data_IF_883818174304
#
_entry.id   IF_883818174304
#
_cell.length_a   1.000
_cell.length_b   1.000
_cell.length_c   1.000
_cell.angle_alpha   90.00
_cell.angle_beta   90.00
_cell.angle_gamma   90.00
#
_symmetry.space_group_name_H-M   'P 1'
#
loop_
_entity.id
_entity.type
_entity.pdbx_description
1 polymer ?
#
# COMPACT_ATOMS: atom_id res chain seq x y z
N UNK A 1 -0.68 -18.85 -17.74
CA UNK A 1 -2.05 -18.46 -16.80
C UNK A 1 -1.99 -19.89 -16.03
N UNK A 2 -1.80 -19.68 -14.52
CA UNK A 2 -2.47 -20.66 -13.60
C UNK A 2 -3.79 -21.18 -13.31
N UNK A 3 -4.01 -22.36 -13.23
CA UNK A 3 -5.64 -22.88 -13.28
C UNK A 3 -6.46 -21.71 -12.00
N UNK A 4 -5.75 -21.55 -10.70
CA UNK A 4 -6.54 -20.41 -9.62
C UNK A 4 -6.15 -19.54 -10.03
N UNK A 5 -5.48 -19.02 -10.41
CA UNK A 5 -5.63 -17.64 -10.92
C UNK A 5 -6.89 -17.10 -12.11
N UNK A 6 -6.99 -17.84 -13.12
CA UNK A 6 -7.99 -18.37 -14.83
C UNK A 6 -9.50 -18.26 -13.55
N UNK A 7 -9.53 -19.32 -12.52
CA UNK A 7 -10.78 -19.39 -11.78
C UNK A 7 -11.32 -18.31 -10.98
N UNK A 8 -10.19 -17.49 -10.30
CA UNK A 8 -10.80 -16.68 -9.50
C UNK A 8 -11.21 -15.58 -10.56
N UNK A 9 -10.62 -15.10 -11.46
CA UNK A 9 -10.16 -14.09 -12.28
C UNK A 9 -12.18 -14.47 -12.84
N UNK A 10 -12.34 -15.49 -13.42
CA UNK A 10 -13.48 -15.80 -13.85
C UNK A 10 -14.93 -15.21 -12.82
N UNK A 11 -14.75 -15.61 -11.70
CA UNK A 11 -15.48 -15.20 -10.65
C UNK A 11 -15.33 -14.07 -10.33
N UNK A 12 -14.48 -13.19 -10.30
CA UNK A 12 -14.26 -11.61 -10.21
C UNK A 12 -15.25 -10.70 -11.49
N UNK A 13 -15.33 -11.85 -12.75
CA UNK A 13 -15.85 -11.49 -14.17
C UNK A 13 -17.21 -11.34 -13.83
N UNK A 14 -17.73 -12.21 -13.45
CA UNK A 14 -19.40 -12.63 -12.58
C UNK A 14 -19.86 -11.71 -11.62
N UNK A 15 -19.13 -11.51 -10.76
CA UNK A 15 -19.22 -10.50 -9.86
C UNK A 15 -18.35 -9.31 -9.45
N UNK A 16 -18.43 -8.31 -10.57
CA UNK A 16 -17.47 -7.67 -10.83
C UNK A 16 -17.28 -6.60 -9.82
N UNK A 17 -18.40 -6.55 -8.95
CA UNK A 17 -18.60 -5.69 -7.84
C UNK A 17 -17.70 -5.91 -6.40
N UNK A 18 -17.32 -7.09 -6.33
CA UNK A 18 -17.47 -7.93 -5.01
C UNK A 18 -15.46 -7.90 -4.90
N UNK A 19 -14.70 -7.25 -5.79
CA UNK A 19 -13.51 -7.04 -5.66
C UNK A 19 -12.91 -6.28 -6.34
N UNK A 20 -12.30 -5.74 -5.80
CA UNK A 20 -11.43 -4.50 -6.41
C UNK A 20 -9.57 -4.74 -6.53
N UNK A 21 -9.95 -4.97 -7.92
CA UNK A 21 -8.33 -5.10 -8.60
C UNK A 21 -7.75 -3.54 -9.40
N UNK A 22 -6.55 -3.81 -9.47
CA UNK A 22 -5.95 -2.74 -10.39
C UNK A 22 -4.45 -3.21 -10.73
N UNK A 23 -4.69 -3.97 -11.69
CA UNK A 23 -3.65 -4.50 -12.80
C UNK A 23 -2.52 -3.83 -12.77
N UNK A 24 -1.41 -4.32 -12.74
CA UNK A 24 -0.31 -3.40 -13.20
C UNK A 24 0.19 -2.97 -14.58
N UNK A 25 0.86 -2.17 -15.43
CA UNK A 25 1.02 -1.86 -16.72
C UNK A 25 2.73 -2.89 -16.70
N UNK A 26 3.24 -2.85 -17.99
CA UNK A 26 4.83 -3.27 -18.20
C UNK A 26 6.07 -2.74 -17.30
N UNK A 27 5.42 -1.20 -17.66
CA UNK A 27 6.77 -0.46 -17.09
C UNK A 27 6.77 -0.72 -15.61
N UNK A 28 5.62 -0.40 -14.48
CA UNK A 28 5.56 -0.95 -13.18
C UNK A 28 6.59 -2.45 -12.76
N UNK A 29 5.92 -3.30 -13.53
CA UNK A 29 6.42 -4.83 -13.20
C UNK A 29 8.02 -4.71 -13.51
N UNK A 30 8.22 -3.59 -15.12
CA UNK A 30 9.85 -3.44 -15.70
C UNK A 30 10.74 -3.13 -13.55
N UNK A 31 9.75 -1.87 -13.23
CA UNK A 31 10.38 -1.05 -11.86
C UNK A 31 10.70 -1.93 -10.27
N UNK A 32 9.35 -3.20 -10.73
CA UNK A 32 9.80 -4.28 -9.42
C UNK A 32 11.22 -5.08 -9.92
N UNK A 33 11.09 -5.72 -11.10
CA UNK A 33 12.18 -6.28 -11.50
C UNK A 33 13.57 -5.52 -12.07
N UNK A 34 13.88 -4.31 -11.97
CA UNK A 34 14.63 -3.18 -11.68
C UNK A 34 15.09 -3.39 -10.17
N UNK A 35 14.26 -3.18 -9.54
CA UNK A 35 14.65 -2.94 -8.10
C UNK A 35 15.12 -4.17 -7.70
N UNK A 36 14.69 -5.48 -7.67
CA UNK A 36 14.97 -6.63 -7.43
C UNK A 36 16.38 -7.22 -7.76
N UNK A 37 16.31 -6.59 -9.22
CA UNK A 37 17.64 -6.70 -10.25
C UNK A 37 17.70 -7.98 -10.47
N UNK A 38 16.57 -8.75 -10.85
CA UNK A 38 15.61 -10.24 -11.25
C UNK A 38 14.61 -10.19 -12.21
N UNK A 39 14.10 -10.85 -12.71
CA UNK A 39 13.24 -11.00 -13.22
C UNK A 39 12.13 -12.13 -12.32
N UNK A 40 11.03 -11.47 -12.14
CA UNK A 40 9.73 -12.28 -11.96
C UNK A 40 9.58 -13.55 -12.37
N UNK A 41 9.33 -14.52 -11.97
CA UNK A 41 8.63 -15.40 -12.30
C UNK A 41 7.48 -15.28 -13.14
N UNK A 42 7.12 -16.30 -14.16
CA UNK A 42 5.89 -15.78 -15.25
C UNK A 42 4.51 -15.42 -14.81
N UNK A 43 4.61 -16.73 -13.61
CA UNK A 43 3.18 -16.80 -12.80
C UNK A 43 2.51 -15.86 -12.23
N UNK A 44 3.54 -15.09 -11.69
CA UNK A 44 3.36 -14.41 -10.60
C UNK A 44 3.34 -12.61 -11.41
N UNK A 45 4.17 -12.64 -12.75
CA UNK A 45 3.92 -11.59 -13.39
C UNK A 45 2.60 -11.38 -14.05
N UNK A 46 1.85 -12.64 -14.73
CA UNK A 46 0.74 -12.64 -14.98
C UNK A 46 -0.36 -12.33 -13.62
N UNK A 47 -0.13 -12.63 -12.88
CA UNK A 47 -0.92 -12.13 -11.35
C UNK A 47 -1.11 -10.56 -11.52
N UNK A 48 0.38 -10.09 -11.51
CA UNK A 48 0.45 -8.72 -10.78
C UNK A 48 0.01 -8.13 -12.44
N UNK A 49 -0.39 -8.70 -13.77
CA UNK A 49 -0.78 -7.83 -14.59
C UNK A 49 -2.57 -8.10 -14.94
N UNK A 50 -2.64 -9.14 -14.22
CA UNK A 50 -4.31 -9.35 -14.20
C UNK A 50 -4.83 -8.99 -13.19
N UNK A 51 -4.13 -9.00 -11.68
CA UNK A 51 -4.83 -8.62 -10.36
C UNK A 51 -4.41 -7.30 -9.84
N UNK A 52 -2.70 -7.77 -9.76
CA UNK A 52 -2.55 -6.14 -9.31
C UNK A 52 -1.83 -5.90 -7.83
N UNK A 53 -1.37 -5.08 -7.26
CA UNK A 53 -0.53 -5.18 -5.59
C UNK A 53 -1.99 -4.21 -4.90
N UNK A 54 -2.43 -3.28 -5.70
CA UNK A 54 -3.61 -2.54 -5.16
C UNK A 54 -5.01 -2.47 -5.11
N UNK A 55 -5.29 -3.91 -4.38
CA UNK A 55 -6.36 -4.88 -4.66
C UNK A 55 -6.59 -5.32 -2.73
N UNK A 56 -8.08 -6.02 -3.03
CA UNK A 56 -9.39 -6.31 -1.89
C UNK A 56 -9.32 -7.89 -1.86
N UNK A 57 -8.53 -8.52 -2.53
CA UNK A 57 -9.05 -9.61 -3.44
C UNK A 57 -8.25 -11.14 -2.48
N UNK A 58 -6.86 -11.12 -3.19
CA UNK A 58 -5.76 -11.91 -2.12
C UNK A 58 -5.07 -11.23 -0.99
N UNK A 59 -5.25 -11.99 0.01
CA UNK A 59 -4.79 -11.51 0.97
C UNK A 59 -3.07 -11.44 1.59
N UNK A 60 -2.06 -10.83 2.17
CA UNK A 60 -1.20 -10.79 2.46
C UNK A 60 -0.62 -10.43 1.48
N UNK A 61 -0.32 -9.87 0.34
CA UNK A 61 0.51 -9.27 -1.13
C UNK A 61 0.73 -7.91 -0.67
N UNK A 62 1.69 -7.99 -1.13
CA UNK A 62 2.39 -6.29 -1.28
C UNK A 62 1.70 -5.53 -1.88
N UNK A 63 1.12 -4.16 -1.23
CA UNK A 63 0.25 -3.15 -1.66
C UNK A 63 0.95 -2.38 -2.77
N UNK A 64 2.20 -1.77 -2.75
CA UNK A 64 2.91 -0.68 -3.91
C UNK A 64 4.07 -1.54 -4.25
N UNK A 65 4.71 -0.45 -5.78
CA UNK A 65 5.70 -1.22 -6.32
C UNK A 65 6.94 -1.00 -5.83
N UNK A 66 6.79 0.15 -4.74
CA UNK A 66 8.22 0.38 -3.83
C UNK A 66 8.22 -0.74 -2.32
N UNK A 67 6.79 -1.00 -2.40
CA UNK A 67 7.34 -2.00 -1.31
C UNK A 67 8.20 -3.10 -1.57
N UNK A 68 8.91 -3.45 -3.37
CA UNK A 68 9.22 -4.25 -3.42
C UNK A 68 11.00 -3.86 -2.88
N UNK A 69 11.84 -4.45 -2.40
CA UNK A 69 13.12 -4.37 -1.97
C UNK A 69 14.03 -5.71 -1.85
N UNK A 70 15.31 -5.52 -1.64
CA UNK A 70 16.02 -6.62 -2.35
C UNK A 70 16.64 -7.63 -0.86
N UNK A 71 16.50 -6.80 0.28
CA UNK A 71 16.06 -7.52 1.43
C UNK A 71 17.63 -8.34 1.97
N UNK A 72 18.58 -7.29 1.27
CA UNK A 72 20.30 -7.98 1.59
C UNK A 72 20.41 -8.23 2.72
N UNK A 73 20.19 -6.80 3.75
CA UNK A 73 20.42 -6.70 4.90
C UNK A 73 19.75 -7.48 6.11
N UNK A 74 18.62 -8.33 5.33
CA UNK A 74 17.33 -9.44 6.37
C UNK A 74 17.35 -10.58 6.04
N UNK A 75 17.86 -11.29 4.93
CA UNK A 75 17.82 -12.53 4.88
C UNK A 75 19.10 -13.20 4.79
N UNK A 76 19.37 -14.36 5.20
CA UNK A 76 20.50 -15.57 5.03
C UNK A 76 21.54 -14.72 3.73
N UNK A 77 22.87 -15.04 4.15
CA UNK A 77 23.47 -14.99 3.12
C UNK A 77 23.27 -15.53 1.79
N UNK A 78 23.33 -15.03 0.41
CA UNK A 78 22.78 -15.48 -1.14
C UNK A 78 20.80 -15.82 -0.91
N UNK A 79 20.58 -15.68 0.29
CA UNK A 79 18.87 -15.65 -0.23
C UNK A 79 18.27 -14.84 -1.13
N UNK A 80 19.17 -13.61 -1.25
CA UNK A 80 18.39 -12.62 -1.79
C UNK A 80 18.33 -13.05 -3.54
N UNK A 81 19.35 -13.52 -3.24
CA UNK A 81 19.69 -14.02 -4.88
C UNK A 81 18.58 -15.49 -5.28
N UNK A 82 18.04 -16.26 -4.62
CA UNK A 82 16.94 -16.97 -5.02
C UNK A 82 15.15 -16.32 -4.40
N UNK A 83 15.46 -15.85 -3.52
CA UNK A 83 14.04 -14.98 -3.35
C UNK A 83 13.51 -14.14 -3.26
N UNK A 84 12.38 -13.40 -3.69
CA UNK A 84 12.16 -12.22 -3.17
C UNK A 84 10.57 -12.22 -2.50
N UNK A 85 10.65 -11.00 -1.60
CA UNK A 85 9.50 -11.00 -0.89
C UNK A 85 8.23 -10.72 -1.82
N UNK A 86 6.89 -11.00 -1.59
CA UNK A 86 6.33 -10.67 -2.52
C UNK A 86 4.23 -10.61 -1.55
N UNK A 87 4.89 -10.43 -0.39
CA UNK A 87 3.61 -10.48 0.98
C UNK A 87 4.04 -10.56 1.81
N UNK A 88 3.60 -10.76 2.92
CA UNK A 88 3.67 -10.68 4.96
C UNK A 88 2.12 -11.62 5.21
N UNK A 89 2.55 -11.98 6.23
CA UNK A 89 1.33 -12.58 7.01
C UNK A 89 0.58 -11.42 8.28
N UNK A 90 0.94 -10.52 7.89
CA UNK A 90 0.31 -9.31 8.69
C UNK A 90 0.68 -9.11 9.95
N UNK A 91 2.13 -9.41 10.35
CA UNK A 91 2.81 -9.52 11.38
C UNK A 91 4.38 -8.64 10.40
N UNK A 92 5.67 -9.11 10.93
CA UNK A 92 6.95 -8.98 10.50
C UNK A 92 7.27 -9.88 9.85
N UNK A 93 6.57 -11.39 9.31
CA UNK A 93 7.06 -12.38 9.00
C UNK A 93 6.67 -12.03 7.31
N UNK A 94 8.18 -12.06 6.53
CA UNK A 94 8.23 -11.66 5.13
C UNK A 94 7.18 -13.64 4.26
N UNK A 95 6.43 -13.29 3.38
CA UNK A 95 6.45 -14.30 2.69
C UNK A 95 7.20 -14.29 1.35
N UNK A 96 7.71 -15.41 0.79
CA UNK A 96 8.96 -15.32 0.09
C UNK A 96 8.41 -16.18 -1.17
N UNK A 97 8.63 -15.99 -2.59
CA UNK A 97 8.26 -16.73 -3.93
C UNK A 97 9.85 -16.81 -3.97
N UNK A 98 10.56 -18.18 -5.27
CA UNK A 98 11.43 -18.23 -5.67
C UNK A 98 11.46 -17.26 -6.83
N UNK A 99 12.52 -17.30 -7.76
CA UNK A 99 12.89 -16.31 -8.96
C UNK A 99 12.53 -17.48 -10.29
N UNK A 100 13.70 -18.85 -9.62
CA UNK A 100 14.14 -19.30 -10.80
C UNK A 100 13.36 -20.56 -11.16
N UNK A 101 12.72 -20.60 -10.41
CA UNK A 101 11.46 -22.04 -10.74
C UNK A 101 9.56 -21.54 -10.89
N UNK A 102 9.78 -21.62 -12.35
CA UNK A 102 8.20 -21.09 -12.63
C UNK A 102 6.99 -22.65 -11.93
N UNK A 103 7.54 -23.77 -12.11
CA UNK A 103 6.86 -24.91 -11.58
C UNK A 103 6.26 -24.88 -9.87
N UNK A 104 7.95 -24.62 -9.05
CA UNK A 104 7.67 -24.31 -7.68
C UNK A 104 6.82 -23.14 -7.64
N UNK A 105 5.86 -23.50 -6.88
CA UNK A 105 4.63 -22.16 -6.52
C UNK A 105 4.78 -22.27 -4.57
N UNK A 106 5.43 -22.87 -4.13
CA UNK A 106 5.53 -23.15 -2.60
C UNK A 106 5.89 -21.55 -2.05
N UNK A 107 5.54 -21.35 -1.15
CA UNK A 107 5.19 -19.97 -0.49
C UNK A 107 6.51 -20.15 0.70
N UNK A 108 7.38 -19.67 1.03
CA UNK A 108 7.90 -19.54 2.00
C UNK A 108 7.86 -17.99 2.96
N UNK A 109 8.26 -18.47 4.29
CA UNK A 109 8.12 -17.54 5.14
C UNK A 109 9.74 -17.14 5.61
N UNK A 110 10.33 -16.34 6.06
CA UNK A 110 11.37 -15.58 6.49
C UNK A 110 10.52 -15.64 7.86
N UNK A 111 11.29 -16.52 8.98
CA UNK A 111 10.84 -16.31 10.54
C UNK A 111 12.14 -15.18 10.74
N UNK A 112 11.48 -13.93 11.24
CA UNK A 112 12.41 -13.04 11.62
C UNK A 112 12.90 -13.27 12.81
N UNK A 113 11.78 -13.56 13.72
CA UNK A 113 11.67 -13.82 15.39
C UNK A 113 12.11 -14.94 16.10
N UNK A 114 11.90 -15.75 15.65
CA UNK A 114 11.94 -17.27 16.23
C UNK A 114 13.41 -18.18 15.51
N UNK A 115 13.41 -18.23 14.46
CA UNK A 115 14.87 -18.77 13.74
C UNK A 115 15.87 -18.47 13.16
N UNK A 116 15.12 -16.74 12.61
CA UNK A 116 16.16 -16.47 11.42
C UNK A 116 16.18 -17.15 10.36
N UNK A 117 15.82 -18.03 10.34
CA UNK A 117 15.60 -19.23 8.91
C UNK A 117 14.22 -18.82 7.60
N UNK A 118 14.92 -19.34 6.42
CA UNK A 118 13.57 -19.54 5.35
C UNK A 118 13.23 -20.74 5.60
N UNK A 119 11.55 -20.96 5.85
CA UNK A 119 11.14 -22.17 5.97
C UNK A 119 9.90 -22.45 5.04
N UNK A 120 9.53 -23.28 4.37
CA UNK A 120 8.82 -23.79 3.43
C UNK A 120 7.49 -24.11 4.21
N UNK A 121 6.74 -23.09 3.65
CA UNK A 121 5.04 -23.39 4.23
C UNK A 121 4.59 -24.64 3.39
N UNK A 122 3.97 -25.37 4.24
CA UNK A 122 2.43 -26.28 3.77
C UNK A 122 1.41 -25.32 2.99
N UNK A 123 1.97 -24.44 1.97
CA UNK A 123 1.11 -23.59 1.58
C UNK A 123 1.68 -23.49 0.08
N UNK A 124 0.93 -23.20 -1.15
CA UNK A 124 1.31 -22.45 -2.32
C UNK A 124 0.60 -21.47 -2.78
N UNK A 125 1.33 -20.36 -3.50
CA UNK A 125 0.56 -19.18 -4.23
C UNK A 125 -0.74 -19.49 -4.73
N UNK A 126 -0.68 -20.59 -5.33
CA UNK A 126 -2.44 -21.01 -5.79
C UNK A 126 -3.92 -21.55 -4.39
N UNK A 127 -2.60 -21.46 -3.76
CA UNK A 127 -3.59 -21.58 -2.37
C UNK A 127 -4.17 -20.30 -1.88
N UNK A 128 -3.43 -19.35 -1.62
CA UNK A 128 -3.50 -18.44 -1.59
C UNK A 128 -4.92 -17.55 -2.69
N UNK A 129 -4.89 -17.82 -3.89
CA UNK A 129 -5.77 -17.50 -4.54
C UNK A 129 -6.64 -18.13 -4.61
N UNK A 130 -7.00 -19.81 -4.46
CA UNK A 130 -7.94 -20.56 -3.90
C UNK A 130 -9.17 -19.47 -2.73
N UNK A 131 -8.24 -19.44 -1.61
CA UNK A 131 -8.36 -18.87 -0.63
C UNK A 131 -9.26 -17.87 -0.54
N UNK A 132 -8.97 -16.81 -1.57
CA UNK A 132 -9.62 -15.47 -1.93
C UNK A 132 -10.76 -15.79 -2.53
N UNK A 133 -10.65 -16.59 -3.74
CA UNK A 133 -11.96 -17.27 -4.67
C UNK A 133 -13.32 -17.92 -3.46
N UNK A 134 -12.80 -18.47 -2.51
CA UNK A 134 -13.67 -18.52 -1.59
C UNK A 134 -14.05 -17.90 -0.56
N UNK A 135 -13.22 -16.79 -0.38
CA UNK A 135 -13.75 -15.61 0.59
C UNK A 135 -15.04 -14.82 -0.18
N UNK A 136 -14.82 -14.72 -1.61
CA UNK A 136 -15.82 -13.89 -2.48
C UNK A 136 -17.34 -14.71 -2.79
N UNK A 137 -17.18 -16.28 -2.23
CA UNK A 137 -18.27 -16.94 -2.28
C UNK A 137 -19.40 -17.09 -1.13
N UNK A 138 -18.48 -16.65 0.11
CA UNK A 138 -18.90 -17.27 1.74
C UNK A 138 -19.37 -16.14 2.60
N UNK A 139 -18.69 -14.74 2.15
CA UNK A 139 -18.64 -13.66 2.80
C UNK A 139 -19.05 -12.85 2.00
N UNK A 140 -20.57 -12.38 1.64
CA UNK A 140 -21.47 -11.62 1.04
C UNK A 140 -20.49 -10.14 1.36
N UNK A 141 -19.73 -9.89 -0.29
CA UNK A 141 -18.41 -9.10 0.26
C UNK A 141 -19.47 -7.76 -0.01
N UNK A 142 -18.84 -6.47 0.80
CA UNK A 142 -19.09 -5.48 0.80
C UNK A 142 -18.88 -4.88 -1.02
N UNK A 143 -19.64 -4.38 -1.80
CA UNK A 143 -19.43 -3.86 -3.14
C UNK A 143 -18.45 -3.11 -3.20
N UNK A 144 -17.88 -2.34 -4.01
CA UNK A 144 -16.62 -1.77 -4.59
C UNK A 144 -17.57 -0.08 -3.92
N UNK A 145 -18.86 0.21 -4.41
CA UNK A 145 -19.68 1.43 -3.89
C UNK A 145 -19.54 1.42 -2.78
N UNK A 146 -19.51 0.67 -1.62
CA UNK A 146 -19.32 0.44 -0.35
C UNK A 146 -17.96 0.53 0.25
N UNK A 147 -16.71 0.65 -0.25
CA UNK A 147 -15.26 0.98 -0.28
C UNK A 147 -14.65 2.13 -0.41
N UNK A 148 -13.80 2.63 0.13
CA UNK A 148 -13.15 3.78 0.14
C UNK A 148 -11.28 3.07 0.26
N UNK A 149 -10.87 3.71 -0.37
CA UNK A 149 -9.60 4.04 -0.35
C UNK A 149 -8.93 4.93 0.53
N UNK A 150 -8.04 4.53 1.69
CA UNK A 150 -7.89 5.44 3.05
C UNK A 150 -6.40 5.28 3.00
N UNK A 151 -5.93 6.63 3.17
CA UNK A 151 -4.69 7.06 3.43
C UNK A 151 -4.28 7.92 4.69
N UNK A 152 -3.24 8.05 5.50
CA UNK A 152 -2.30 9.33 5.84
C UNK A 152 -1.00 9.19 5.09
N UNK A 153 -0.94 10.88 4.86
CA UNK A 153 0.51 11.48 4.57
C UNK A 153 1.02 12.28 6.04
N UNK A 154 1.93 11.44 5.92
CA UNK A 154 2.64 12.14 7.50
C UNK A 154 3.94 12.83 6.60
N UNK A 155 4.17 14.56 6.71
CA UNK A 155 5.00 14.97 6.42
C UNK A 155 6.19 15.48 7.37
N UNK A 156 7.50 15.49 6.91
CA UNK A 156 8.47 16.42 7.96
C UNK A 156 8.66 17.76 7.71
N UNK A 157 7.69 18.46 8.27
CA UNK A 157 7.27 19.97 7.87
C UNK A 157 6.44 20.39 9.12
N UNK A 158 7.28 21.58 9.70
CA UNK A 158 5.95 21.91 10.56
C UNK A 158 4.82 23.08 10.50
N UNK A 159 5.10 23.54 9.05
CA UNK A 159 4.49 24.81 8.71
C UNK A 159 4.19 24.72 7.19
N UNK A 160 2.73 25.11 7.25
CA UNK A 160 1.31 25.10 6.25
C UNK A 160 2.08 25.69 4.73
N UNK A 161 2.69 26.71 5.08
CA UNK A 161 3.58 27.67 4.03
C UNK A 161 4.39 26.71 3.31
N UNK A 162 5.26 26.06 3.87
CA UNK A 162 6.59 25.57 3.34
C UNK A 162 5.98 24.69 2.55
N UNK A 163 5.01 23.59 3.57
CA UNK A 163 4.04 22.40 2.33
C UNK A 163 3.63 23.13 0.94
N UNK A 164 2.55 24.53 1.39
CA UNK A 164 1.94 24.74 0.04
C UNK A 164 3.33 25.60 -0.90
N UNK A 165 3.98 25.82 -0.77
CA UNK A 165 5.07 26.64 -1.66
C UNK A 165 5.71 25.34 -2.71
N UNK A 166 6.03 24.32 -1.69
CA UNK A 166 6.52 22.67 -2.28
C UNK A 166 5.43 22.42 -3.17
N UNK A 167 3.90 21.89 -2.98
CA UNK A 167 3.62 21.87 -3.95
C UNK A 167 2.41 22.37 -5.16
N UNK A 168 2.87 23.51 -5.05
CA UNK A 168 2.10 24.34 -5.54
C UNK A 168 2.56 24.68 -7.29
N UNK A 169 3.50 23.74 -7.76
CA UNK A 169 4.10 23.72 -8.92
C UNK A 169 3.36 22.46 -9.28
N UNK A 170 3.05 21.47 -8.70
CA UNK A 170 2.34 20.31 -9.48
C UNK A 170 0.84 20.16 -9.05
N UNK A 171 0.60 20.77 -8.14
CA UNK A 171 -0.99 20.92 -7.54
C UNK A 171 -1.57 22.02 -7.13
N UNK A 172 -3.02 21.74 -7.33
CA UNK A 172 -3.89 23.70 -7.29
C UNK A 172 -4.06 23.64 -5.40
N UNK A 173 -3.09 24.33 -4.75
CA UNK A 173 -3.24 24.07 -3.68
C UNK A 173 -2.91 25.62 -2.59
N UNK A 174 -3.65 25.65 -1.42
CA UNK A 174 -3.94 26.86 -0.92
C UNK A 174 -4.45 26.32 0.94
N UNK A 175 -3.44 27.22 1.48
CA UNK A 175 -4.20 27.26 2.85
C UNK A 175 -4.82 28.02 3.83
N UNK A 176 -5.95 27.45 3.87
CA UNK A 176 -7.05 28.10 4.56
C UNK A 176 -6.30 28.53 5.60
N UNK A 177 -5.85 27.90 6.56
CA UNK A 177 -5.91 28.01 8.02
C UNK A 177 -4.54 27.73 8.59
N UNK A 178 -3.44 28.11 9.02
CA UNK A 178 -2.36 27.52 9.70
C UNK A 178 -2.67 26.70 10.67
N UNK A 179 -2.33 25.35 11.30
CA UNK A 179 -2.31 24.60 12.44
C UNK A 179 -2.81 25.65 13.87
N UNK A 180 -2.90 25.57 14.29
CA UNK A 180 -3.33 26.21 15.68
C UNK A 180 -3.87 25.01 17.09
N UNK A 181 -3.62 25.78 17.97
CA UNK A 181 -3.16 24.95 19.29
C UNK A 181 -4.60 24.41 19.55
N UNK A 182 -4.87 23.17 19.27
CA UNK A 182 -6.01 22.37 20.05
C UNK A 182 -6.20 22.28 21.35
N UNK A 183 -5.56 21.22 22.05
CA UNK A 183 -5.21 20.68 22.74
C UNK A 183 -4.09 19.68 23.52
N UNK A 184 -3.60 19.43 24.61
CA UNK A 184 -2.81 18.49 24.42
C UNK A 184 -3.46 17.30 25.67
N UNK A 185 -2.95 15.95 24.76
CA UNK A 185 -3.26 14.62 24.91
C UNK A 185 -2.55 14.07 26.73
N UNK A 186 -3.26 13.31 26.71
CA UNK A 186 -2.65 12.82 28.54
C UNK A 186 -0.92 12.38 28.55
N UNK A 187 -0.57 12.10 27.96
CA UNK A 187 0.85 11.64 26.94
C UNK A 187 1.68 13.02 27.01
N UNK A 188 1.23 14.38 27.16
CA UNK A 188 1.95 15.33 26.82
C UNK A 188 1.71 15.72 25.10
N UNK A 189 1.55 15.14 24.55
CA UNK A 189 1.35 15.49 22.77
C UNK A 189 0.69 17.04 22.39
N UNK A 190 1.25 17.92 21.90
CA UNK A 190 0.36 19.03 21.66
C UNK A 190 0.07 18.90 19.92
N UNK A 191 -1.39 18.51 20.28
CA UNK A 191 -2.33 18.79 18.43
C UNK A 191 -2.17 20.50 18.67
N UNK A 192 -2.40 20.74 17.03
CA UNK A 192 -2.55 21.84 16.17
C UNK A 192 -3.68 21.32 15.59
N UNK A 193 -4.51 21.90 14.77
CA UNK A 193 -5.70 21.74 13.36
C UNK A 193 -5.35 23.26 12.51
N UNK A 194 -5.09 23.04 11.55
CA UNK A 194 -5.57 24.28 9.96
C UNK A 194 -6.11 23.52 9.38
N UNK A 195 -6.15 23.77 7.99
CA UNK A 195 -6.90 23.75 6.75
C UNK A 195 -6.10 23.82 5.55
N UNK A 196 -6.44 22.74 4.77
CA UNK A 196 -5.79 22.85 3.50
C UNK A 196 -7.21 22.81 2.35
N UNK A 197 -6.47 23.32 1.16
CA UNK A 197 -7.56 22.83 -0.14
C UNK A 197 -6.89 21.99 -1.14
N UNK A 198 -6.63 21.44 -1.35
CA UNK A 198 -5.82 21.07 -2.56
C UNK A 198 -7.10 20.06 -3.32
N UNK A 199 -6.83 20.63 -5.05
CA UNK A 199 -7.70 20.23 -5.85
C UNK A 199 -8.99 20.79 -5.79
N UNK A 200 -9.46 21.90 -5.19
CA UNK A 200 -10.88 22.17 -4.90
C UNK A 200 -11.38 21.60 -3.32
N UNK A 201 -10.60 20.53 -3.05
CA UNK A 201 -10.93 19.88 -1.71
C UNK A 201 -10.47 20.55 -0.20
N UNK A 202 -11.30 20.66 0.61
CA UNK A 202 -11.06 20.53 1.93
C UNK A 202 -10.66 20.15 2.06
N UNK A 203 -9.23 19.94 2.74
CA UNK A 203 -8.49 18.83 4.03
C UNK A 203 -8.39 19.38 5.38
N UNK A 204 -8.74 19.11 6.23
CA UNK A 204 -7.76 19.24 7.73
C UNK A 204 -6.79 18.63 7.79
N UNK A 205 -5.76 19.98 8.19
CA UNK A 205 -4.90 19.98 8.22
C UNK A 205 -4.04 19.45 9.70
N UNK A 206 -3.54 18.60 10.10
CA UNK A 206 -2.92 18.74 11.65
C UNK A 206 -1.66 18.48 11.72
N UNK A 207 -1.37 18.41 13.09
CA UNK A 207 0.27 19.08 13.61
C UNK A 207 0.75 18.36 15.11
N UNK A 208 1.34 17.80 15.11
CA UNK A 208 1.76 17.13 16.46
C UNK A 208 2.81 17.31 17.05
N UNK A 209 3.09 18.08 18.20
CA UNK A 209 4.51 18.41 18.47
C UNK A 209 4.20 17.40 20.07
N UNK A 210 5.73 16.24 20.07
CA UNK A 210 5.87 15.36 21.28
C UNK A 210 6.95 16.05 22.20
N UNK A 211 6.86 16.35 23.24
CA UNK A 211 7.71 16.82 24.31
C UNK A 211 9.23 16.32 24.02
N UNK A 212 10.05 16.48 23.92
CA UNK A 212 11.47 15.79 23.60
C UNK A 212 12.24 15.55 22.30
N UNK A 213 10.99 15.19 21.47
CA UNK A 213 11.64 14.75 20.45
C UNK A 213 11.94 16.13 19.51
N UNK A 214 11.28 17.34 19.48
CA UNK A 214 11.88 18.50 19.43
C UNK A 214 11.21 18.25 17.74
N UNK A 215 10.77 17.12 16.71
CA UNK A 215 10.26 16.81 15.60
C UNK A 215 8.28 17.47 15.86
N UNK A 216 8.44 18.40 14.48
CA UNK A 216 6.84 18.46 13.87
C UNK A 216 6.97 18.14 13.11
N UNK A 217 5.79 17.41 12.79
CA UNK A 217 4.82 16.83 11.28
C UNK A 217 3.60 17.39 11.20
N UNK A 218 3.64 17.92 10.00
CA UNK A 218 2.41 18.13 9.38
C UNK A 218 1.60 16.37 9.38
N UNK A 219 0.33 16.59 9.17
CA UNK A 219 -0.49 14.96 8.66
C UNK A 219 -1.76 15.24 8.35
N UNK A 220 -2.27 14.58 7.53
CA UNK A 220 -3.77 14.85 7.03
C UNK A 220 -4.06 13.66 6.41
N UNK A 221 -5.48 12.59 6.62
CA UNK A 221 -6.17 12.01 6.35
C UNK A 221 -6.99 11.87 4.61
N UNK A 222 -6.84 11.06 3.89
CA UNK A 222 -7.50 11.11 2.68
C UNK A 222 -7.91 10.07 2.72
N UNK A 223 -9.54 10.57 2.17
CA UNK A 223 -10.45 8.67 1.68
C UNK A 223 -10.60 9.52 0.62
N UNK A 224 -10.90 8.15 -0.77
CA UNK A 224 -11.13 7.73 -1.94
C UNK A 224 -11.98 7.07 -2.09
N UNK A 225 -13.39 7.22 -3.06
CA UNK A 225 -13.75 6.11 -3.35
C UNK A 225 -13.19 5.12 -4.18
N UNK A 226 -13.38 3.70 -4.45
CA UNK A 226 -12.85 2.74 -4.96
C UNK A 226 -12.60 3.13 -6.61
N UNK A 227 -13.66 3.76 -7.77
CA UNK A 227 -13.50 4.61 -8.95
C UNK A 227 -12.73 5.55 -9.04
N UNK A 228 -12.95 6.15 -8.08
CA UNK A 228 -11.74 7.78 -8.03
C UNK A 228 -10.42 7.62 -8.28
N UNK A 229 -9.91 6.29 -7.07
CA UNK A 229 -9.04 5.60 -6.82
C UNK A 229 -8.26 4.60 -8.21
N UNK A 230 -8.87 4.53 -9.12
CA UNK A 230 -8.53 3.56 -10.38
C UNK A 230 -8.37 4.74 -11.59
N UNK A 231 -9.09 5.75 -11.48
CA UNK A 231 -9.01 6.60 -12.88
C UNK A 231 -8.67 8.31 -12.11
N UNK A 232 -9.18 8.88 -11.34
CA UNK A 232 -8.42 10.13 -10.88
C UNK A 232 -8.21 10.90 -9.87
N UNK A 233 -7.16 9.41 -9.04
CA UNK A 233 -7.30 9.75 -7.93
C UNK A 233 -6.14 10.74 -7.49
N UNK A 234 -6.54 11.51 -6.45
CA UNK A 234 -5.87 13.04 -5.77
C UNK A 234 -4.64 12.24 -4.83
N UNK A 235 -5.29 11.93 -4.28
CA UNK A 235 -4.04 10.79 -3.34
C UNK A 235 -2.84 10.26 -4.19
N UNK A 236 -2.87 9.86 -5.24
CA UNK A 236 -1.89 9.34 -5.96
C UNK A 236 -0.83 10.88 -6.66
N UNK A 237 -1.93 11.99 -7.10
CA UNK A 237 -1.49 12.86 -7.32
C UNK A 237 -0.39 13.76 -5.90
N UNK A 238 -1.19 13.51 -5.26
CA UNK A 238 -0.43 14.26 -3.78
C UNK A 238 1.00 13.51 -3.16
N UNK A 239 0.77 12.27 -3.67
CA UNK A 239 2.25 11.39 -3.23
C UNK A 239 3.59 11.46 -4.41
N UNK A 240 3.04 11.67 -5.47
CA UNK A 240 3.84 12.13 -6.61
C UNK A 240 4.54 13.35 -6.71
N UNK A 241 3.37 14.73 -6.19
CA UNK A 241 3.74 15.72 -6.00
C UNK A 241 4.99 15.74 -4.75
N UNK A 242 4.62 15.06 -3.51
CA UNK A 242 5.61 14.78 -2.71
C UNK A 242 7.55 13.91 -2.98
N UNK A 243 6.87 13.11 -3.39
CA UNK A 243 8.11 12.33 -4.40
C UNK A 243 9.00 12.98 -4.97
N UNK A 244 8.60 14.39 -5.18
CA UNK A 244 9.27 15.12 -6.08
C UNK A 244 9.81 16.50 -5.33
N UNK A 245 8.75 16.52 -4.43
CA UNK A 245 9.50 18.31 -3.24
C UNK A 245 10.95 17.62 -2.70
N UNK A 246 11.29 18.72 -1.99
CA UNK A 246 12.51 17.82 -0.89
C UNK A 246 12.06 17.75 0.58
N UNK A 247 10.50 17.88 0.63
CA UNK A 247 9.66 17.08 1.90
C UNK A 247 10.19 15.50 1.74
N UNK A 248 10.39 14.94 2.95
CA UNK A 248 10.19 13.74 3.02
C UNK A 248 8.93 13.68 3.91
N UNK A 249 8.65 12.38 3.27
CA UNK A 249 7.12 12.07 3.46
C UNK A 249 6.52 10.37 4.01
N UNK A 250 5.83 10.21 4.55
CA UNK A 250 5.18 8.71 4.82
C UNK A 250 4.08 8.67 4.26
N UNK A 251 3.83 7.65 3.30
CA UNK A 251 2.50 7.22 3.40
C UNK A 251 2.24 6.05 3.90
N UNK A 252 1.26 6.39 5.09
CA UNK A 252 0.74 5.70 5.99
C UNK A 252 -0.73 4.75 5.15
N UNK A 253 -0.42 3.78 4.34
CA UNK A 253 -1.88 3.38 3.52
C UNK A 253 -2.41 2.46 4.52
N UNK A 254 -3.70 2.49 4.88
CA UNK A 254 -4.64 1.66 5.51
C UNK A 254 -5.74 0.82 4.68
N UNK A 255 -5.04 0.88 3.53
CA UNK A 255 -6.16 -0.07 2.32
C UNK A 255 -7.31 0.51 1.80
N UNK A 256 -7.68 -1.14 1.37
CA UNK A 256 -9.55 -0.45 1.04
C UNK A 256 -10.01 -1.17 1.76
N UNK A 257 -11.09 -0.25 2.67
CA UNK A 257 -11.97 -0.53 3.48
C UNK A 257 -13.08 -0.30 3.26
N UNK A 258 -14.00 -0.73 4.18
CA UNK A 258 -15.27 -0.63 4.16
C UNK A 258 -16.09 1.07 5.13
N UNK A 259 -17.07 1.51 3.51
CA UNK A 259 -17.30 3.00 4.27
C UNK A 259 -17.61 3.05 6.51
N UNK A 260 -18.11 1.50 6.31
CA UNK A 260 -19.10 1.69 7.96
C UNK A 260 -17.79 1.48 8.74
N UNK A 261 -16.59 1.12 8.64
CA UNK A 261 -15.25 0.76 9.60
C UNK A 261 -14.63 2.21 9.60
N UNK A 262 -15.11 3.12 9.04
CA UNK A 262 -14.62 4.54 9.11
C UNK A 262 -15.51 5.52 10.43
N UNK A 263 -16.04 5.20 11.10
CA UNK A 263 -16.80 5.66 11.63
C UNK A 263 -16.76 6.21 13.24
#
# INVERSE_FOLDING_TARGET
MIQALRILLQKLEKYPDQGVITPLNESEIEQIERTLGKELPLFFKEYLRKIGLKQDVVWGVLERVQDFDRLDDFLPEGATSQFFRFGHNGGEDYWLLRYDEEQERAIYEYDYYNQFEIVKLDKTFDDLLWAAKEKLIKNTPKTKAQKEWCVQFSINTGSGKFLVNQLKSSLTIELIREPKYVDTSEAGVKNFEGMLRIEGKDIALHKQIIQGDGSSSLYFDLEETVEVMQTDSLIKKIDEALEKSVLKHVLIDYGILPKDDLK
#
